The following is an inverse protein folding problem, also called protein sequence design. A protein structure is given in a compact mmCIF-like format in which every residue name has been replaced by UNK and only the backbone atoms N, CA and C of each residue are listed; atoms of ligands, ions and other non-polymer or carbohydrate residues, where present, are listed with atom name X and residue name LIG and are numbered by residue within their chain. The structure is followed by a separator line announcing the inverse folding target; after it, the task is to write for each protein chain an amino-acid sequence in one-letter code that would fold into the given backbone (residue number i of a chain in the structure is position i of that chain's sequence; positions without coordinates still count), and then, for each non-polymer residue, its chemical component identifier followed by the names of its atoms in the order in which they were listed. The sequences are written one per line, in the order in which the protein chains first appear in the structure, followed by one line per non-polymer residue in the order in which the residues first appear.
data_IF_863801746947
#
_entry.id   IF_863801746947
#
_cell.length_a   1.000
_cell.length_b   1.000
_cell.length_c   1.000
_cell.angle_alpha   90.00
_cell.angle_beta   90.00
_cell.angle_gamma   90.00
#
_symmetry.space_group_name_H-M   'P 1'
#
loop_
_entity.id
_entity.type
_entity.pdbx_description
1 polymer ?
#
# COMPACT_ATOMS: atom_id res chain seq x y z
N UNK A 1 -2.21 10.21 3.69
CA UNK A 1 -2.47 8.67 4.84
C UNK A 1 -1.11 8.42 4.83
N UNK A 2 -0.73 8.53 6.40
CA UNK A 2 0.34 8.00 6.41
C UNK A 2 0.52 6.13 6.85
N UNK A 3 1.67 6.10 7.03
CA UNK A 3 1.97 4.39 6.93
C UNK A 3 1.18 3.92 8.02
N UNK A 4 1.06 4.46 9.24
CA UNK A 4 0.26 3.55 10.33
C UNK A 4 -0.82 3.59 10.20
N UNK A 5 -1.74 4.74 9.50
CA UNK A 5 -3.37 4.79 9.38
C UNK A 5 -3.07 3.73 8.38
N UNK A 6 -2.60 3.44 7.22
CA UNK A 6 -2.65 2.53 5.95
C UNK A 6 -2.26 1.17 7.25
N UNK A 7 -1.80 1.00 7.64
CA UNK A 7 -1.79 -0.88 8.43
C UNK A 7 -2.85 -0.60 9.05
N UNK A 8 -2.88 0.03 10.23
CA UNK A 8 -4.53 0.55 10.71
C UNK A 8 -5.44 -0.29 9.85
N UNK A 9 -5.95 0.44 9.02
CA UNK A 9 -6.84 0.49 8.03
C UNK A 9 -7.44 -0.75 7.65
N UNK A 10 -5.69 -1.37 7.13
CA UNK A 10 -5.80 -2.92 6.34
C UNK A 10 -5.90 -3.86 6.92
N UNK A 11 -5.35 -3.69 8.83
CA UNK A 11 -5.17 -4.54 9.46
C UNK A 11 -3.70 -5.73 9.85
N UNK A 12 -2.43 -4.73 8.91
CA UNK A 12 -1.29 -5.31 8.18
C UNK A 12 -0.73 -5.71 9.49
N UNK A 13 0.15 -6.99 9.54
CA UNK A 13 0.96 -6.85 10.42
C UNK A 13 1.55 -5.83 11.32
N UNK A 14 1.98 -5.94 12.69
CA UNK A 14 2.58 -5.01 13.66
C UNK A 14 4.15 -4.85 12.76
N UNK A 15 4.90 -5.27 11.98
CA UNK A 15 6.09 -5.43 11.97
C UNK A 15 6.14 -4.41 10.41
N UNK A 16 5.10 -4.63 9.61
CA UNK A 16 5.04 -3.44 8.29
C UNK A 16 5.07 -2.11 8.38
N UNK A 17 4.65 -1.50 8.90
CA UNK A 17 4.51 -0.04 9.29
C UNK A 17 6.32 0.32 9.63
N UNK A 18 7.09 -0.42 10.49
CA UNK A 18 7.97 -0.78 11.03
C UNK A 18 9.35 -0.77 9.97
N UNK A 19 9.02 -2.04 8.95
CA UNK A 19 9.95 -1.86 7.90
C UNK A 19 10.04 -0.96 6.97
N UNK A 20 8.47 -0.50 6.30
CA UNK A 20 8.63 0.34 5.72
C UNK A 20 8.95 1.94 6.07
N UNK A 21 9.17 2.50 7.44
CA UNK A 21 9.43 3.44 7.96
C UNK A 21 11.09 3.37 7.56
N UNK A 22 11.68 1.82 7.84
CA UNK A 22 13.10 1.98 7.96
C UNK A 22 13.40 1.80 6.44
N UNK A 23 12.95 1.81 5.58
CA UNK A 23 12.91 2.20 4.12
C UNK A 23 12.48 3.29 3.81
N UNK A 24 12.58 4.53 4.61
CA UNK A 24 12.12 5.99 4.42
C UNK A 24 10.97 6.00 3.52
N UNK A 25 9.99 4.98 3.64
CA UNK A 25 8.55 5.69 3.43
C UNK A 25 7.76 5.80 4.81
N UNK A 26 7.15 7.58 4.79
CA UNK A 26 6.45 7.33 5.71
C UNK A 26 5.21 7.92 5.62
N UNK A 27 4.63 8.19 3.96
CA UNK A 27 3.52 8.53 3.77
C UNK A 27 3.60 8.26 2.48
N UNK A 28 2.24 8.32 1.79
CA UNK A 28 1.58 7.76 0.75
C UNK A 28 1.91 8.66 -0.56
N UNK A 29 2.31 8.88 -1.61
CA UNK A 29 2.40 9.84 -2.37
C UNK A 29 0.57 9.78 -3.02
N UNK A 30 0.14 11.03 -3.37
CA UNK A 30 -1.20 10.89 -4.22
C UNK A 30 -1.60 9.76 -5.13
N UNK A 31 -0.91 9.68 -5.91
CA UNK A 31 -1.23 8.18 -6.30
C UNK A 31 -1.29 7.02 -6.17
N UNK A 32 -1.00 7.02 -4.85
CA UNK A 32 -0.28 5.62 -4.43
C UNK A 32 -2.25 5.53 -3.14
N UNK A 33 -2.03 6.66 -2.96
CA UNK A 33 -3.65 6.76 -2.00
C UNK A 33 -4.61 6.82 -2.93
N UNK A 34 -4.91 7.24 -4.05
CA UNK A 34 -6.12 6.86 -5.36
C UNK A 34 -6.12 5.63 -5.73
N UNK A 35 -4.89 4.68 -5.86
CA UNK A 35 -5.23 3.39 -6.29
C UNK A 35 -5.61 2.47 -4.63
N UNK A 36 -5.67 3.06 -3.87
CA UNK A 36 -6.24 2.50 -2.16
C UNK A 36 -7.31 2.56 -2.16
N UNK A 37 -7.71 3.80 -2.44
CA UNK A 37 -9.23 4.12 -2.66
C UNK A 37 -10.17 3.23 -4.15
N UNK A 38 -9.00 3.25 -5.22
CA UNK A 38 -9.74 2.73 -5.65
C UNK A 38 -9.91 1.05 -5.65
N UNK A 39 -9.53 0.72 -4.24
CA UNK A 39 -9.54 -0.87 -3.81
C UNK A 39 -8.32 -1.77 -4.07
N UNK A 40 -7.22 -1.32 -4.44
CA UNK A 40 -6.21 -1.97 -4.54
C UNK A 40 -5.36 -2.83 -3.55
N UNK A 41 -6.08 -2.89 -2.53
CA UNK A 41 -6.08 -4.13 -1.32
C UNK A 41 -7.30 -4.13 -0.81
N UNK A 42 -8.00 -4.58 -1.75
CA UNK A 42 -9.66 -5.14 -1.41
C UNK A 42 -9.61 -6.33 -2.02
N UNK A 43 -9.23 -6.85 -2.98
CA UNK A 43 -8.58 -7.90 -3.77
C UNK A 43 -9.71 -7.55 -5.20
N UNK A 44 -10.11 -6.53 -5.52
CA UNK A 44 -10.60 -5.83 -6.83
C UNK A 44 -9.22 -6.27 -8.06
N UNK A 45 -9.77 -6.57 -9.20
CA UNK A 45 -8.52 -6.21 -10.38
C UNK A 45 -8.80 -4.56 -10.54
N UNK A 46 -6.79 -4.25 -10.46
CA UNK A 46 -6.92 -2.96 -10.64
C UNK A 46 -6.12 -2.66 -11.83
N UNK A 47 -6.29 -1.63 -12.75
CA UNK A 47 -4.99 -1.19 -13.64
C UNK A 47 -4.18 0.21 -13.52
N UNK A 48 -2.90 0.06 -12.47
CA UNK A 48 -2.55 1.45 -12.51
C UNK A 48 -1.59 1.98 -12.89
N UNK A 49 -1.73 3.08 -13.90
CA UNK A 49 -1.04 3.63 -14.74
C UNK A 49 -0.53 5.14 -13.92
N UNK A 50 0.72 4.98 -14.30
CA UNK A 50 1.21 6.09 -13.24
C UNK A 50 3.10 6.68 -13.82
N UNK A 51 3.72 7.79 -13.65
CA UNK A 51 4.55 8.00 -14.11
C UNK A 51 5.87 7.07 -13.01
N UNK A 52 6.95 6.75 -13.35
CA UNK A 52 7.41 5.61 -12.82
C UNK A 52 8.49 6.06 -11.23
N UNK A 53 8.39 7.30 -11.14
CA UNK A 53 8.89 7.83 -9.86
C UNK A 53 7.71 7.90 -8.73
N UNK A 54 6.32 8.04 -9.54
CA UNK A 54 5.56 7.62 -8.14
C UNK A 54 5.18 6.77 -7.45
N UNK A 55 6.13 5.69 -7.20
CA UNK A 55 6.30 4.79 -6.25
C UNK A 55 4.88 3.47 -6.60
N UNK A 56 4.83 3.21 -7.53
CA UNK A 56 3.60 2.10 -7.78
C UNK A 56 3.75 0.77 -8.15
N UNK A 57 5.41 0.42 -7.51
CA UNK A 57 5.77 -0.81 -6.36
C UNK A 57 5.52 -1.41 -5.24
N UNK A 58 5.42 0.04 -4.80
CA UNK A 58 4.86 0.03 -3.16
C UNK A 58 2.76 -0.57 -3.02
N UNK A 59 2.63 0.29 -4.08
CA UNK A 59 1.10 -0.41 -4.07
C UNK A 59 1.19 -1.95 -4.32
N UNK A 60 1.66 -2.43 -5.36
CA UNK A 60 1.89 -3.82 -5.73
C UNK A 60 2.25 -4.63 -4.38
N UNK A 61 3.20 -4.28 -3.74
CA UNK A 61 4.24 -5.11 -2.74
C UNK A 61 2.76 -5.09 -1.71
N UNK A 62 1.94 -3.81 -1.24
CA UNK A 62 0.65 -3.78 -0.08
C UNK A 62 -0.13 -4.97 -0.73
N UNK A 63 -0.58 -4.22 -1.88
CA UNK A 63 -1.76 -5.56 -2.66
C UNK A 63 -1.63 -6.83 -2.53
N UNK A 64 -0.14 -7.48 -2.81
CA UNK A 64 0.23 -8.74 -2.77
C UNK A 64 0.56 -9.36 -1.32
N UNK A 65 0.89 -8.34 -0.68
CA UNK A 65 1.18 -8.68 0.88
C UNK A 65 -0.42 -9.48 1.65
N UNK A 66 -1.27 -8.13 0.99
CA UNK A 66 -2.84 -8.12 1.57
C UNK A 66 -3.44 -9.11 1.35
N UNK A 67 -3.17 -10.27 -0.22
CA UNK A 67 -3.52 -10.89 -0.76
C UNK A 67 -3.11 -12.20 -0.04
N UNK A 68 -1.77 -12.28 0.29
CA UNK A 68 -1.18 -13.38 0.68
C UNK A 68 -2.08 -13.69 2.69
N UNK A 69 -2.40 -12.50 3.12
CA UNK A 69 -2.65 -12.56 4.12
C UNK A 69 -4.29 -12.65 4.70
N UNK A 70 -4.77 -12.70 3.45
CA UNK A 70 -6.57 -13.16 3.23
C UNK A 70 -6.46 -14.62 2.87
N UNK A 71 -7.36 -15.22 4.12
CA UNK A 71 -7.83 -16.53 3.89
C UNK A 71 -8.62 -16.80 2.98
#
# INVERSE_FOLDING_TARGET
MTIEELCKLYALPEGVAEALRRAGIKELYPPQQAALSAGALEGESLVLAAPTASGKTLVGELAMLQAALRK
#
